data_IF_130115615810
#
_entry.id   IF_130115615810
#
_cell.length_a   1.000
_cell.length_b   1.000
_cell.length_c   1.000
_cell.angle_alpha   90.00
_cell.angle_beta   90.00
_cell.angle_gamma   90.00
#
_symmetry.space_group_name_H-M   'P 1'
#
loop_
_entity.id
_entity.type
_entity.pdbx_description
1 polymer ?
#
# COMPACT_ATOMS: atom_id res chain seq x y z
N UNK A 1 54.82 -19.96 49.51
CA UNK A 1 53.81 -20.08 48.18
C UNK A 1 52.66 -20.28 48.31
N UNK A 2 51.50 -19.55 48.06
CA UNK A 2 50.94 -18.38 47.31
C UNK A 2 49.90 -18.21 47.40
N UNK A 3 49.27 -16.97 47.51
CA UNK A 3 47.49 -16.99 47.58
C UNK A 3 46.97 -17.31 46.07
N UNK A 4 45.72 -17.93 46.23
CA UNK A 4 44.97 -18.02 44.68
C UNK A 4 44.37 -16.40 44.87
N UNK A 5 44.53 -15.87 43.87
CA UNK A 5 43.80 -14.60 43.57
C UNK A 5 42.62 -15.40 42.41
N UNK A 6 41.67 -15.02 43.34
CA UNK A 6 39.98 -15.21 42.48
C UNK A 6 40.03 -13.56 42.03
N UNK A 7 39.90 -13.70 40.80
CA UNK A 7 39.63 -12.35 39.78
C UNK A 7 38.35 -12.39 38.96
N UNK A 8 37.30 -11.44 40.12
CA UNK A 8 36.36 -11.43 39.24
C UNK A 8 35.95 -10.96 38.64
N UNK A 9 35.53 -11.57 36.94
CA UNK A 9 35.21 -11.27 35.92
C UNK A 9 33.95 -10.81 35.82
N UNK A 10 34.01 -9.07 35.93
CA UNK A 10 32.57 -8.45 36.19
C UNK A 10 32.71 -6.90 34.74
N UNK A 11 31.35 -7.02 34.05
CA UNK A 11 31.33 -5.81 33.42
C UNK A 11 32.25 -5.71 32.07
N UNK A 12 31.44 -6.30 30.78
CA UNK A 12 31.50 -5.69 29.02
C UNK A 12 30.31 -5.67 28.63
N UNK A 13 29.13 -5.95 28.98
CA UNK A 13 27.97 -6.03 28.27
C UNK A 13 27.54 -4.90 28.54
N UNK A 14 27.31 -3.65 29.51
CA UNK A 14 26.93 -2.68 29.64
C UNK A 14 28.07 -1.18 28.98
N UNK A 15 28.95 -1.39 28.35
CA UNK A 15 29.54 -0.30 27.78
C UNK A 15 29.01 0.18 26.53
N UNK A 16 28.77 -1.09 25.42
CA UNK A 16 28.54 -0.62 24.03
C UNK A 16 27.03 -0.61 23.64
N UNK A 17 26.08 -0.64 24.98
CA UNK A 17 24.58 -0.23 24.89
C UNK A 17 24.38 1.44 25.45
N UNK A 18 25.82 1.84 26.02
CA UNK A 18 25.90 3.21 26.68
C UNK A 18 26.22 4.05 25.68
N UNK A 19 27.18 3.69 25.19
CA UNK A 19 28.08 4.34 23.95
C UNK A 19 27.00 4.57 22.64
N UNK A 20 26.73 3.57 22.37
CA UNK A 20 25.36 3.36 21.50
C UNK A 20 23.99 4.38 21.55
N UNK A 21 23.59 4.51 22.97
CA UNK A 21 22.72 5.65 23.02
C UNK A 21 23.45 7.33 23.36
N UNK A 22 24.61 7.13 23.74
CA UNK A 22 25.25 8.30 24.01
C UNK A 22 25.41 9.30 22.40
N UNK A 23 25.58 8.19 21.39
CA UNK A 23 25.86 9.07 20.22
C UNK A 23 24.64 8.94 19.55
N UNK A 24 23.76 8.25 19.77
CA UNK A 24 21.74 8.59 19.06
C UNK A 24 21.78 10.15 19.52
N UNK A 25 21.89 10.35 20.94
CA UNK A 25 21.76 11.33 21.79
C UNK A 25 22.45 12.68 21.02
N UNK A 26 23.56 12.62 20.87
CA UNK A 26 24.52 13.37 20.25
C UNK A 26 23.84 13.67 18.95
N UNK A 27 23.64 12.51 17.31
CA UNK A 27 22.82 12.69 16.59
C UNK A 27 21.42 13.45 16.55
N UNK A 28 21.09 12.94 17.74
CA UNK A 28 19.74 13.77 17.85
C UNK A 28 19.48 15.30 17.84
N UNK A 29 20.49 15.61 18.78
CA UNK A 29 20.62 16.95 19.28
C UNK A 29 21.24 17.93 18.11
N UNK A 30 21.99 17.44 17.63
CA UNK A 30 22.42 17.75 16.03
C UNK A 30 21.22 17.50 15.28
N UNK A 31 20.65 16.80 14.97
CA UNK A 31 19.28 17.06 14.30
C UNK A 31 18.57 18.04 14.65
N UNK A 32 18.26 18.55 16.25
CA UNK A 32 17.33 19.33 16.71
C UNK A 32 18.16 20.92 16.14
N UNK A 33 19.50 20.86 16.24
CA UNK A 33 20.21 22.17 16.01
C UNK A 33 19.96 22.73 14.15
N UNK A 34 19.76 21.64 13.84
CA UNK A 34 19.86 21.88 11.84
C UNK A 34 18.49 22.05 11.83
N UNK A 35 17.48 21.68 12.12
CA UNK A 35 16.13 21.72 12.07
C UNK A 35 15.61 22.87 12.64
N UNK A 36 16.39 23.72 13.64
CA UNK A 36 15.90 25.16 14.13
C UNK A 36 16.80 26.07 13.06
N UNK A 37 17.41 25.77 11.94
CA UNK A 37 18.28 26.97 11.14
C UNK A 37 17.27 27.77 10.38
N UNK A 38 17.37 28.77 10.30
CA UNK A 38 16.41 30.09 9.99
C UNK A 38 17.00 29.97 8.15
N UNK A 39 17.81 28.98 7.93
CA UNK A 39 17.89 28.30 6.10
C UNK A 39 17.52 27.16 6.19
N UNK A 40 16.06 27.54 5.03
CA UNK A 40 15.85 26.02 4.29
C UNK A 40 16.45 25.15 3.97
N UNK A 41 17.38 25.38 3.19
CA UNK A 41 18.28 24.63 2.70
C UNK A 41 18.82 23.45 4.03
N UNK A 42 19.44 23.73 4.89
CA UNK A 42 20.62 23.34 6.03
C UNK A 42 19.16 22.71 6.69
N UNK A 43 17.64 22.98 6.73
CA UNK A 43 16.61 21.89 7.25
C UNK A 43 16.63 21.53 6.59
N UNK A 44 16.44 21.14 5.02
CA UNK A 44 15.92 19.94 4.09
C UNK A 44 17.51 19.13 3.66
N UNK A 45 18.41 19.62 4.39
CA UNK A 45 19.83 18.61 4.42
C UNK A 45 19.72 17.68 5.71
N UNK A 46 19.36 18.77 7.26
CA UNK A 46 18.74 17.44 7.88
C UNK A 46 17.33 16.67 8.17
N UNK A 47 16.42 17.42 7.29
CA UNK A 47 15.08 16.15 7.26
C UNK A 47 15.81 14.53 6.24
N UNK A 48 16.24 15.36 5.26
CA UNK A 48 17.10 13.92 3.75
C UNK A 48 17.16 12.56 4.98
N UNK A 49 18.32 13.50 5.88
CA UNK A 49 19.14 12.37 6.57
C UNK A 49 18.52 11.60 7.48
N UNK A 50 17.20 11.87 7.94
CA UNK A 50 16.75 11.53 9.11
C UNK A 50 16.25 10.00 8.79
N UNK A 51 15.90 9.54 7.52
CA UNK A 51 16.27 8.22 7.19
C UNK A 51 17.23 7.15 7.34
N UNK A 52 18.14 7.29 7.33
CA UNK A 52 20.17 6.81 7.39
C UNK A 52 20.48 7.32 9.27
N UNK A 53 19.70 8.12 9.65
CA UNK A 53 19.88 8.44 10.99
C UNK A 53 18.61 6.81 11.89
N UNK A 54 17.93 6.65 11.45
CA UNK A 54 16.76 5.55 12.00
C UNK A 54 17.60 4.27 11.29
N UNK A 55 17.83 4.02 10.45
CA UNK A 55 18.83 2.47 9.81
C UNK A 55 19.84 2.54 11.30
N UNK A 56 20.59 3.59 11.76
CA UNK A 56 22.03 3.61 12.58
C UNK A 56 22.03 3.45 13.66
N UNK A 57 20.35 3.86 14.28
CA UNK A 57 19.95 3.94 15.73
C UNK A 57 18.45 3.73 15.88
N UNK A 58 17.87 2.24 15.96
CA UNK A 58 16.58 2.35 15.70
C UNK A 58 15.40 1.98 16.81
N UNK A 59 15.86 3.12 17.53
CA UNK A 59 15.68 3.00 19.28
C UNK A 59 14.32 4.16 19.06
N UNK A 60 13.15 3.37 19.49
CA UNK A 60 11.73 3.94 19.67
C UNK A 60 11.78 5.53 20.25
N UNK A 61 12.71 5.78 21.60
CA UNK A 61 12.52 6.89 21.77
C UNK A 61 13.41 7.94 20.78
N UNK A 62 14.12 7.76 20.34
CA UNK A 62 14.69 8.36 18.95
C UNK A 62 13.87 8.73 17.88
N UNK A 63 13.47 7.86 17.55
CA UNK A 63 12.30 8.31 16.25
C UNK A 63 11.16 9.12 16.59
N UNK A 64 10.71 8.20 17.66
CA UNK A 64 9.40 9.20 18.48
C UNK A 64 9.31 10.81 18.57
N UNK A 65 10.81 11.03 18.83
CA UNK A 65 11.25 12.62 18.88
C UNK A 65 11.68 13.02 17.88
N UNK A 66 12.27 12.07 17.15
CA UNK A 66 12.26 13.08 15.51
C UNK A 66 11.18 13.28 14.60
N UNK A 67 10.32 12.42 14.74
CA UNK A 67 9.53 12.64 14.35
C UNK A 67 8.04 13.53 14.72
N UNK A 68 8.22 13.62 15.91
CA UNK A 68 7.99 14.81 16.52
C UNK A 68 8.14 16.25 16.20
N UNK A 69 9.63 16.35 16.21
CA UNK A 69 10.22 17.62 15.47
C UNK A 69 9.98 17.58 13.83
N UNK A 70 9.80 16.41 13.36
CA UNK A 70 9.44 16.78 11.69
C UNK A 70 7.65 17.14 11.72
N UNK A 71 7.18 16.80 12.69
CA UNK A 71 5.85 17.54 12.20
C UNK A 71 5.36 18.81 12.86
N UNK A 72 6.57 19.12 14.00
CA UNK A 72 6.49 20.72 14.10
C UNK A 72 6.95 21.68 12.79
N UNK A 73 8.15 20.91 12.07
CA UNK A 73 8.31 21.55 10.30
C UNK A 73 7.40 21.78 10.04
N UNK A 74 6.88 20.22 10.09
CA UNK A 74 5.68 20.60 8.62
C UNK A 74 4.43 21.33 9.24
N UNK A 75 3.62 21.65 10.34
CA UNK A 75 2.94 22.80 10.64
C UNK A 75 3.37 24.28 10.39
N UNK A 76 4.69 24.37 10.51
CA UNK A 76 5.06 26.08 10.66
C UNK A 76 5.67 26.07 8.79
N UNK A 77 6.11 24.93 8.45
CA UNK A 77 7.32 25.14 7.51
C UNK A 77 6.41 25.65 5.90
N UNK A 78 7.07 25.65 5.00
CA UNK A 78 6.68 25.88 3.70
C UNK A 78 7.03 24.67 3.18
N UNK A 79 5.74 24.83 1.65
CA UNK A 79 5.55 23.50 0.88
C UNK A 79 6.62 22.58 0.56
N UNK A 80 7.88 23.11 0.73
CA UNK A 80 8.89 22.47 -0.05
C UNK A 80 9.67 20.93 0.98
N UNK A 81 9.49 22.01 2.54
CA UNK A 81 10.15 21.17 4.07
C UNK A 81 9.18 20.15 4.13
N UNK A 82 7.67 20.27 3.49
CA UNK A 82 6.67 19.57 3.93
C UNK A 82 6.70 18.35 3.13
N UNK A 83 6.80 18.63 1.68
CA UNK A 83 7.17 17.53 0.89
C UNK A 83 8.87 16.88 1.27
N UNK A 84 9.80 17.10 1.15
CA UNK A 84 10.90 16.48 2.10
C UNK A 84 10.26 15.43 3.44
N UNK A 85 9.63 16.58 4.08
CA UNK A 85 9.06 15.34 5.30
C UNK A 85 8.10 14.28 5.13
N UNK A 86 7.09 14.97 3.82
CA UNK A 86 6.54 13.16 3.40
C UNK A 86 7.43 12.19 2.73
N UNK A 87 8.60 12.51 2.20
CA UNK A 87 9.66 11.46 1.50
C UNK A 87 10.15 10.79 2.39
N UNK A 88 10.47 11.39 3.80
CA UNK A 88 11.43 11.15 4.64
C UNK A 88 9.97 9.73 5.70
N UNK A 89 8.71 10.48 5.60
CA UNK A 89 8.15 9.68 6.13
C UNK A 89 7.83 8.29 5.35
N UNK A 90 7.37 8.38 4.24
CA UNK A 90 8.04 6.95 3.13
C UNK A 90 8.50 6.23 3.28
N UNK A 91 9.85 6.83 3.19
CA UNK A 91 10.92 6.12 3.29
C UNK A 91 10.87 4.99 4.34
N UNK A 92 10.55 5.55 5.81
CA UNK A 92 11.37 5.22 6.82
C UNK A 92 9.75 4.62 7.41
N UNK A 93 9.05 3.39 6.57
CA UNK A 93 7.82 2.74 6.82
C UNK A 93 8.06 1.78 8.28
N UNK A 94 8.91 1.13 7.81
CA UNK A 94 9.30 0.28 9.03
C UNK A 94 9.79 0.68 10.54
N UNK A 95 9.54 1.65 10.37
CA UNK A 95 10.05 1.99 11.63
C UNK A 95 8.52 3.17 11.87
N UNK A 96 7.38 3.32 12.09
CA UNK A 96 6.33 3.92 11.85
C UNK A 96 5.43 3.42 13.52
N UNK A 97 5.95 1.85 13.26
CA UNK A 97 5.59 1.29 14.33
C UNK A 97 5.94 1.70 16.06
N UNK A 98 7.08 2.90 15.60
CA UNK A 98 8.11 3.60 17.16
C UNK A 98 7.97 4.48 17.41
N UNK A 99 6.80 5.04 16.43
CA UNK A 99 6.05 6.21 16.90
C UNK A 99 5.25 6.26 18.13
N UNK A 100 5.56 6.40 19.23
CA UNK A 100 4.70 6.37 20.13
C UNK A 100 3.75 7.76 20.66
N UNK A 101 3.84 8.79 20.26
CA UNK A 101 3.15 9.93 20.77
C UNK A 101 2.07 10.27 19.71
N UNK A 102 1.35 9.09 19.01
CA UNK A 102 0.94 9.28 17.54
C UNK A 102 -0.11 10.65 17.84
N UNK A 103 -0.94 10.87 18.84
CA UNK A 103 -1.82 12.00 18.96
C UNK A 103 -1.08 13.17 18.79
N UNK A 104 -0.21 13.41 19.06
CA UNK A 104 0.71 14.66 19.35
C UNK A 104 1.21 14.79 17.90
N UNK A 105 2.03 13.97 17.02
CA UNK A 105 2.14 13.65 15.87
C UNK A 105 0.98 13.84 14.99
N UNK A 106 0.06 13.54 15.00
CA UNK A 106 -1.02 13.87 14.08
C UNK A 106 -1.56 15.04 14.52
N UNK A 107 -2.19 15.80 15.60
CA UNK A 107 -2.54 16.98 15.87
C UNK A 107 -1.55 18.22 15.15
N UNK A 108 -0.32 17.65 15.24
CA UNK A 108 0.67 18.99 14.55
C UNK A 108 0.42 18.74 12.71
N UNK A 109 0.55 17.31 12.15
CA UNK A 109 0.23 17.12 11.27
C UNK A 109 -1.04 17.74 10.22
N UNK A 110 -2.63 17.35 10.76
CA UNK A 110 -3.41 17.69 10.88
C UNK A 110 -3.73 19.47 11.00
N UNK A 111 -3.24 20.35 11.24
CA UNK A 111 -2.88 21.40 11.36
C UNK A 111 -3.40 22.49 10.34
N UNK A 112 -2.58 21.37 8.85
CA UNK A 112 -2.58 22.04 7.60
C UNK A 112 -3.13 21.60 6.82
N UNK A 113 -4.19 20.55 7.45
CA UNK A 113 -5.22 19.75 6.30
C UNK A 113 -6.56 20.88 5.93
N UNK A 114 -6.75 22.07 6.73
CA UNK A 114 -7.59 23.23 6.15
C UNK A 114 -7.09 24.48 5.56
N UNK A 115 -5.91 24.39 4.93
CA UNK A 115 -5.10 25.36 4.62
C UNK A 115 -5.73 25.27 3.20
N UNK A 116 -5.63 26.83 2.70
CA UNK A 116 -6.24 27.43 1.31
C UNK A 116 -4.91 27.21 0.17
N UNK A 117 -4.31 26.24 0.57
CA UNK A 117 -3.36 26.12 0.08
C UNK A 117 -3.27 24.81 -0.54
N UNK A 118 -3.97 24.43 -2.00
CA UNK A 118 -4.17 22.47 -2.57
C UNK A 118 -2.49 22.29 -2.11
N UNK A 119 -1.47 22.54 -2.49
CA UNK A 119 -0.66 21.75 -2.18
C UNK A 119 -0.45 21.48 -0.59
N UNK A 120 -0.23 22.29 0.13
CA UNK A 120 -0.30 22.11 1.17
C UNK A 120 -1.14 20.83 1.77
N UNK A 121 -2.29 21.06 1.04
CA UNK A 121 -3.52 19.82 1.73
C UNK A 121 -3.48 18.25 1.53
N UNK A 122 -2.91 18.70 -0.39
CA UNK A 122 -2.35 17.28 -0.97
C UNK A 122 -0.91 16.68 -0.58
N UNK A 123 -0.26 17.39 0.23
CA UNK A 123 0.99 16.82 1.44
C UNK A 123 0.29 16.36 2.35
N UNK A 124 -0.34 17.00 3.05
CA UNK A 124 -1.13 16.30 4.54
C UNK A 124 -1.74 15.20 4.07
N UNK A 125 -2.78 14.60 3.63
CA UNK A 125 -3.41 13.86 2.58
C UNK A 125 -2.55 12.71 2.16
N UNK A 126 -1.49 12.85 1.82
CA UNK A 126 -0.13 11.70 1.51
C UNK A 126 0.60 11.38 2.57
N UNK A 127 0.91 12.30 3.38
CA UNK A 127 1.60 11.75 5.18
C UNK A 127 0.72 11.73 5.60
N UNK A 128 -0.76 11.22 5.94
CA UNK A 128 -1.76 10.62 6.37
C UNK A 128 -2.04 9.03 5.64
N UNK A 129 -1.86 9.24 4.60
CA UNK A 129 -2.18 7.80 3.78
C UNK A 129 -0.67 7.29 3.93
N UNK A 130 0.89 7.89 4.10
CA UNK A 130 1.70 7.19 4.09
C UNK A 130 1.66 6.57 5.89
N UNK A 131 0.82 6.65 6.52
CA UNK A 131 1.10 6.67 7.95
C UNK A 131 -0.32 5.65 8.27
N UNK A 132 -1.54 4.97 7.19
CA UNK A 132 -2.60 4.58 7.39
C UNK A 132 -2.17 3.30 8.83
N UNK A 133 -0.85 2.57 8.52
CA UNK A 133 -0.54 1.33 8.86
C UNK A 133 -0.90 1.43 10.70
N UNK A 134 -0.46 2.93 11.42
CA UNK A 134 -0.58 3.39 12.29
C UNK A 134 -1.91 4.22 13.10
N UNK A 135 -2.88 4.74 12.48
CA UNK A 135 -3.80 5.20 12.28
C UNK A 135 -5.11 5.10 11.79
N UNK A 136 -5.46 3.50 11.65
CA UNK A 136 -6.25 2.80 10.77
C UNK A 136 -7.64 3.18 11.07
N UNK A 137 -7.99 3.46 12.43
CA UNK A 137 -9.36 3.80 12.71
C UNK A 137 -9.33 5.31 13.26
N UNK A 138 -8.57 6.28 12.89
CA UNK A 138 -9.07 7.61 13.14
C UNK A 138 -9.68 8.60 11.84
N UNK A 139 -11.09 8.64 12.76
CA UNK A 139 -12.21 9.23 12.27
C UNK A 139 -11.90 10.47 11.23
N UNK A 140 -11.28 11.64 11.44
CA UNK A 140 -10.63 12.22 11.10
C UNK A 140 -10.50 12.23 10.22
N UNK A 141 -9.42 11.31 9.68
CA UNK A 141 -8.51 10.72 8.65
C UNK A 141 -9.66 10.37 7.82
N UNK A 142 -10.62 9.68 8.12
CA UNK A 142 -11.20 8.76 7.13
C UNK A 142 -12.25 10.01 6.88
N UNK A 143 -12.74 10.90 7.22
CA UNK A 143 -13.51 12.17 6.80
C UNK A 143 -12.59 12.58 6.25
N UNK A 144 -11.77 13.51 6.63
CA UNK A 144 -10.47 14.10 5.59
C UNK A 144 -10.55 13.77 4.23
N UNK A 145 -10.06 12.35 4.01
CA UNK A 145 -10.01 11.74 2.85
C UNK A 145 -11.03 11.80 2.07
N UNK A 146 -12.17 10.98 2.80
CA UNK A 146 -13.35 11.10 1.61
C UNK A 146 -13.93 12.58 1.33
N UNK A 147 -13.37 13.32 2.43
CA UNK A 147 -13.94 14.97 1.46
C UNK A 147 -12.84 15.17 0.68
N UNK A 148 -11.74 15.14 0.53
CA UNK A 148 -10.84 15.51 -0.52
C UNK A 148 -11.12 14.66 -1.76
N UNK A 149 -11.64 13.68 -1.63
CA UNK A 149 -12.24 12.75 -2.91
C UNK A 149 -13.48 13.61 -3.84
N UNK A 150 -14.05 14.72 -3.21
CA UNK A 150 -14.52 15.87 -3.94
C UNK A 150 -13.51 17.28 -4.38
N UNK A 151 -12.81 17.25 -4.40
CA UNK A 151 -11.77 18.33 -4.85
C UNK A 151 -11.58 18.48 -6.29
N UNK A 152 -11.74 19.59 -6.64
CA UNK A 152 -11.66 19.72 -8.06
C UNK A 152 -10.04 20.23 -8.25
N UNK A 153 -9.19 19.88 -7.56
CA UNK A 153 -7.75 20.05 -7.72
C UNK A 153 -7.59 19.15 -8.31
N UNK A 154 -7.07 18.67 -9.22
CA UNK A 154 -6.34 17.02 -9.92
C UNK A 154 -5.23 16.70 -8.58
N UNK A 155 -4.42 17.31 -8.12
CA UNK A 155 -3.24 17.07 -7.57
C UNK A 155 -3.86 16.29 -6.02
N UNK A 156 -4.93 17.11 -5.74
CA UNK A 156 -5.27 16.94 -4.57
C UNK A 156 -6.13 15.78 -4.44
N UNK A 157 -6.78 15.18 -5.57
CA UNK A 157 -8.03 14.04 -5.86
C UNK A 157 -7.08 13.21 -5.81
N UNK A 158 -5.95 13.46 -6.79
CA UNK A 158 -5.09 12.14 -6.53
C UNK A 158 -4.59 11.85 -5.48
N UNK A 159 -3.93 12.55 -4.54
CA UNK A 159 -3.15 12.38 -2.90
C UNK A 159 -4.75 11.49 -2.12
N UNK A 160 -5.80 11.80 -2.38
CA UNK A 160 -7.13 11.57 -1.69
C UNK A 160 -7.22 10.22 -2.29
N UNK A 161 -7.34 9.80 -3.61
CA UNK A 161 -7.09 8.38 -4.17
C UNK A 161 -5.89 7.28 -3.42
N UNK A 162 -4.84 8.26 -3.23
CA UNK A 162 -3.79 7.73 -2.59
C UNK A 162 -3.91 6.86 -1.24
N UNK A 163 -4.78 7.79 -0.54
CA UNK A 163 -4.65 7.67 0.42
C UNK A 163 -5.98 6.94 0.82
N UNK A 164 -7.04 7.17 0.62
CA UNK A 164 -7.81 6.00 0.27
C UNK A 164 -7.34 4.40 0.03
N UNK A 165 -6.60 4.35 -1.05
CA UNK A 165 -6.12 3.01 -0.87
C UNK A 165 -5.48 2.56 0.30
N UNK A 166 -4.43 3.50 0.91
CA UNK A 166 -3.71 2.90 1.70
C UNK A 166 -5.07 2.64 3.14
N UNK A 167 -5.80 3.47 3.43
CA UNK A 167 -6.72 3.27 4.44
C UNK A 167 -7.27 2.13 4.22
N UNK A 168 -7.91 1.56 3.54
CA UNK A 168 -8.40 0.49 2.72
C UNK A 168 -7.80 -0.61 2.95
N UNK A 169 -6.30 -0.35 2.71
CA UNK A 169 -5.93 -1.86 3.45
C UNK A 169 -5.69 -1.98 4.59
N UNK A 170 -5.75 -1.51 5.36
CA UNK A 170 -5.88 -1.58 6.84
C UNK A 170 -6.70 -1.22 7.97
N UNK A 171 -7.86 -0.92 6.91
CA UNK A 171 -9.31 -0.62 7.82
C UNK A 171 -10.24 -1.20 7.23
N UNK A 172 -11.03 -2.26 8.27
CA UNK A 172 -12.45 -3.00 7.28
C UNK A 172 -13.49 -1.76 7.34
N UNK A 173 -13.32 -1.17 8.62
CA UNK A 173 -14.39 -0.03 8.67
C UNK A 173 -14.04 1.11 7.61
N UNK A 174 -12.98 1.57 7.39
CA UNK A 174 -13.08 2.54 5.98
C UNK A 174 -13.81 2.08 4.61
N UNK A 175 -12.94 0.85 4.43
CA UNK A 175 -13.06 0.15 3.56
C UNK A 175 -15.17 0.16 3.06
N UNK A 176 -15.54 -0.65 3.66
CA UNK A 176 -16.98 -0.91 3.85
C UNK A 176 -17.43 0.98 3.80
N UNK A 177 -17.25 1.32 4.28
CA UNK A 177 -18.01 3.06 4.51
C UNK A 177 -17.23 4.14 3.05
N UNK A 178 -16.58 3.67 2.55
CA UNK A 178 -16.10 4.34 1.29
C UNK A 178 -16.41 3.44 -0.27
N UNK A 179 -16.72 2.18 -0.06
CA UNK A 179 -17.26 1.81 -1.05
C UNK A 179 -18.49 2.02 -1.87
N UNK A 180 -19.52 2.63 -1.66
CA UNK A 180 -19.89 3.45 -2.10
C UNK A 180 -19.80 4.96 -2.75
N UNK A 181 -19.21 5.51 -2.24
CA UNK A 181 -18.23 6.87 -2.80
C UNK A 181 -17.41 6.58 -4.25
N UNK A 182 -16.72 5.59 -3.92
CA UNK A 182 -15.79 4.25 -5.10
C UNK A 182 -16.71 4.33 -6.19
N UNK A 183 -17.67 3.44 -5.69
CA UNK A 183 -18.28 3.12 -6.88
C UNK A 183 -19.34 4.09 -7.73
N UNK A 184 -19.83 5.29 -6.73
CA UNK A 184 -20.33 6.13 -7.52
C UNK A 184 -19.26 7.18 -8.43
N UNK A 185 -17.97 7.22 -7.91
CA UNK A 185 -17.14 7.92 -9.06
C UNK A 185 -16.77 7.16 -10.35
N UNK A 186 -16.77 5.77 -10.00
CA UNK A 186 -16.24 4.67 -11.35
C UNK A 186 -17.64 4.97 -12.17
N UNK A 187 -18.67 4.79 -11.53
CA UNK A 187 -19.99 4.58 -12.55
C UNK A 187 -20.06 6.34 -13.13
N UNK A 188 -20.13 7.08 -12.25
CA UNK A 188 -20.11 8.70 -12.42
C UNK A 188 -19.51 9.00 -14.30
N UNK A 189 -20.58 9.54 -15.19
CA UNK A 189 -20.01 10.09 -16.53
C UNK A 189 -18.84 11.65 -15.93
N UNK A 190 -19.11 12.17 -15.12
CA UNK A 190 -17.96 13.46 -15.13
C UNK A 190 -16.70 12.46 -14.83
N UNK A 191 -16.37 12.11 -13.83
CA UNK A 191 -15.02 11.33 -13.57
C UNK A 191 -14.07 11.05 -14.84
N UNK A 192 -13.07 12.00 -15.00
CA UNK A 192 -12.23 11.21 -16.37
C UNK A 192 -11.98 9.81 -16.48
N UNK A 193 -11.78 9.14 -17.27
CA UNK A 193 -11.22 7.86 -17.38
C UNK A 193 -9.76 7.72 -17.09
N UNK A 194 -8.97 7.80 -16.65
CA UNK A 194 -8.03 7.93 -15.78
C UNK A 194 -7.87 7.68 -14.33
N UNK A 195 -8.95 8.46 -13.63
CA UNK A 195 -9.45 8.17 -12.54
C UNK A 195 -9.98 7.33 -11.93
N UNK A 196 -11.02 7.34 -12.83
CA UNK A 196 -11.57 5.28 -12.93
C UNK A 196 -10.51 4.46 -13.46
N UNK A 197 -9.47 4.56 -14.02
CA UNK A 197 -8.76 3.31 -13.71
C UNK A 197 -7.63 3.43 -12.54
N UNK A 198 -7.54 4.58 -11.85
CA UNK A 198 -6.55 4.46 -10.61
C UNK A 198 -7.94 4.51 -9.11
N UNK A 199 -9.22 4.20 -9.17
CA UNK A 199 -10.06 3.75 -8.13
C UNK A 199 -10.43 2.58 -8.19
N UNK A 200 -10.11 1.80 -9.52
CA UNK A 200 -10.89 0.39 -9.49
C UNK A 200 -9.60 -0.79 -8.94
N UNK A 201 -8.07 -0.39 -8.71
CA UNK A 201 -7.32 -0.76 -8.01
C UNK A 201 -7.77 -1.48 -6.73
N UNK A 202 -8.32 0.20 -5.95
CA UNK A 202 -8.85 0.10 -4.07
C UNK A 202 -9.69 -1.18 -4.11
N UNK A 203 -10.28 -1.64 -4.74
CA UNK A 203 -11.43 -2.80 -4.48
C UNK A 203 -10.61 -4.08 -4.14
N UNK A 204 -9.44 -4.32 -4.35
CA UNK A 204 -8.37 -5.44 -4.04
C UNK A 204 -8.22 -5.73 -2.46
N UNK A 205 -8.28 -4.28 -1.86
CA UNK A 205 -8.40 -4.24 -0.43
C UNK A 205 -10.14 -4.51 0.57
N UNK A 206 -10.36 -4.59 -0.65
CA UNK A 206 -12.14 -4.94 0.42
C UNK A 206 -12.69 -6.27 0.64
N UNK A 207 -11.55 -7.37 0.78
CA UNK A 207 -11.57 -9.02 1.46
C UNK A 207 -11.90 -9.03 3.06
N UNK A 208 -12.62 -8.25 3.30
CA UNK A 208 -12.63 -8.29 4.73
C UNK A 208 -13.86 -9.18 5.43
N UNK A 209 -14.62 -9.06 4.48
CA UNK A 209 -15.95 -9.69 4.53
C UNK A 209 -16.64 -10.15 3.22
N UNK A 210 -17.38 -11.22 2.95
CA UNK A 210 -18.29 -11.44 2.41
C UNK A 210 -19.04 -10.70 1.42
N UNK A 211 -19.80 -10.18 2.00
CA UNK A 211 -20.66 -8.87 1.70
C UNK A 211 -20.19 -7.83 0.79
N UNK A 212 -19.26 -7.39 1.25
CA UNK A 212 -18.52 -6.29 0.54
C UNK A 212 -17.98 -6.83 -0.56
N UNK A 213 -17.40 -8.49 -0.40
CA UNK A 213 -16.72 -8.92 -1.75
C UNK A 213 -17.73 -9.12 -2.59
N UNK A 214 -18.99 -9.28 -2.22
CA UNK A 214 -20.20 -9.80 -3.32
C UNK A 214 -20.20 -8.57 -4.20
N UNK A 215 -20.37 -7.56 -3.42
CA UNK A 215 -20.64 -6.34 -3.70
C UNK A 215 -19.41 -5.80 -5.16
N UNK A 216 -18.05 -5.52 -4.57
CA UNK A 216 -17.28 -5.57 -5.37
C UNK A 216 -17.18 -6.19 -6.51
N UNK A 217 -17.87 -7.59 -6.39
CA UNK A 217 -17.38 -8.79 -7.64
C UNK A 217 -18.95 -8.12 -8.45
N UNK A 218 -20.31 -7.61 -7.97
CA UNK A 218 -21.26 -7.30 -8.84
C UNK A 218 -20.96 -5.87 -9.37
N UNK A 219 -20.09 -5.10 -8.83
CA UNK A 219 -19.89 -3.49 -9.63
C UNK A 219 -18.96 -4.36 -10.64
N UNK A 220 -17.88 -4.86 -10.43
CA UNK A 220 -16.73 -4.63 -11.74
C UNK A 220 -17.17 -5.88 -12.61
N UNK A 221 -17.99 -6.80 -12.35
CA UNK A 221 -18.97 -7.16 -13.47
C UNK A 221 -19.76 -6.61 -14.04
N UNK A 222 -20.55 -5.69 -13.95
CA UNK A 222 -20.62 -4.29 -14.70
C UNK A 222 -20.08 -3.76 -15.30
N UNK A 223 -19.12 -3.36 -14.64
CA UNK A 223 -17.97 -2.84 -15.56
C UNK A 223 -17.20 -3.51 -16.48
N UNK A 224 -17.24 -4.99 -16.32
CA UNK A 224 -16.30 -5.16 -17.44
C UNK A 224 -17.62 -5.66 -18.86
N UNK A 225 -19.09 -5.62 -18.90
CA UNK A 225 -19.55 -5.50 -19.38
C UNK A 225 -19.98 -4.05 -20.40
N UNK A 226 -19.61 -3.28 -19.42
CA UNK A 226 -20.32 -1.56 -20.12
C UNK A 226 -19.18 -0.81 -20.84
N UNK A 227 -17.91 -1.42 -20.12
CA UNK A 227 -16.40 -0.55 -20.12
C UNK A 227 -15.41 -1.66 -20.85
N UNK A 228 -15.75 -1.94 -22.34
CA UNK A 228 -15.01 -2.90 -22.89
C UNK A 228 -13.74 -2.54 -23.70
N UNK A 229 -13.09 -0.99 -22.99
CA UNK A 229 -11.92 -0.76 -23.72
C UNK A 229 -10.77 -1.63 -22.99
N UNK A 230 -9.83 -2.07 -23.43
CA UNK A 230 -8.68 -3.23 -23.17
C UNK A 230 -8.18 -2.86 -21.39
N UNK A 231 -7.57 -1.46 -21.54
CA UNK A 231 -6.79 -1.21 -20.01
C UNK A 231 -7.86 -1.30 -18.88
N UNK A 232 -9.83 -1.03 -19.23
CA UNK A 232 -10.29 -1.46 -18.16
C UNK A 232 -10.67 -2.80 -18.06
N UNK A 233 -10.57 -3.46 -18.51
CA UNK A 233 -10.76 -4.86 -18.64
C UNK A 233 -9.65 -5.75 -18.18
N UNK A 234 -8.17 -4.91 -18.32
CA UNK A 234 -7.05 -5.83 -17.82
C UNK A 234 -7.03 -5.02 -16.16
N UNK A 235 -7.01 -3.81 -16.23
CA UNK A 235 -7.58 -3.22 -14.33
C UNK A 235 -8.30 -4.20 -13.41
N UNK A 236 -9.59 -4.14 -14.11
CA UNK A 236 -10.54 -5.09 -13.47
C UNK A 236 -10.47 -6.41 -13.46
N UNK A 237 -10.46 -7.12 -14.21
CA UNK A 237 -9.93 -8.25 -13.69
C UNK A 237 -8.94 -8.79 -13.13
N UNK A 238 -7.67 -7.88 -13.42
CA UNK A 238 -6.60 -8.08 -12.14
C UNK A 238 -6.75 -7.66 -10.71
N UNK A 239 -7.63 -6.79 -10.65
CA UNK A 239 -7.89 -6.23 -9.18
C UNK A 239 -9.03 -7.41 -8.68
N UNK A 240 -10.07 -7.98 -9.41
CA UNK A 240 -10.92 -9.15 -8.66
C UNK A 240 -9.86 -10.38 -8.74
N UNK A 241 -8.78 -10.48 -9.23
CA UNK A 241 -7.97 -11.45 -9.34
C UNK A 241 -6.63 -11.46 -7.56
N UNK A 242 -6.57 -9.99 -7.69
CA UNK A 242 -6.37 -9.86 -6.35
C UNK A 242 -7.18 -10.30 -5.02
N UNK A 243 -8.22 -9.89 -5.42
CA UNK A 243 -9.26 -10.14 -4.58
C UNK A 243 -9.53 -11.02 -4.21
N UNK A 244 -10.21 -12.02 -4.73
CA UNK A 244 -9.83 -13.44 -5.00
C UNK A 244 -8.79 -14.03 -4.37
N UNK A 245 -7.73 -13.71 -4.62
CA UNK A 245 -6.54 -14.41 -4.01
C UNK A 245 -6.33 -13.76 -2.48
N UNK A 246 -6.90 -13.13 -1.90
CA UNK A 246 -6.86 -12.67 -0.89
C UNK A 246 -8.32 -13.04 -0.12
N UNK A 247 -9.07 -13.45 -0.33
CA UNK A 247 -10.40 -13.92 0.32
C UNK A 247 -10.59 -15.36 0.03
N UNK A 248 -9.55 -15.98 -0.79
CA UNK A 248 -9.74 -17.31 -1.13
C UNK A 248 -11.08 -17.86 -1.63
N UNK A 249 -11.79 -17.62 -0.53
CA UNK A 249 -13.45 -18.58 -1.13
C UNK A 249 -13.76 -18.39 -2.42
N UNK A 250 -13.68 -16.97 -2.95
CA UNK A 250 -13.71 -16.63 -4.76
C UNK A 250 -12.81 -17.13 -5.83
N UNK A 251 -11.59 -17.87 -5.23
CA UNK A 251 -11.00 -18.33 -5.85
C UNK A 251 -11.27 -19.04 -7.11
N UNK A 252 -12.10 -20.13 -7.24
CA UNK A 252 -12.89 -20.81 -8.57
C UNK A 252 -13.87 -20.32 -9.46
N UNK A 253 -14.76 -19.26 -9.02
CA UNK A 253 -15.35 -18.75 -9.83
C UNK A 253 -14.65 -17.20 -10.40
N UNK A 254 -12.82 -16.67 -9.77
CA UNK A 254 -12.39 -16.20 -10.43
C UNK A 254 -11.73 -16.88 -11.55
N UNK A 255 -11.25 -18.37 -11.37
CA UNK A 255 -10.65 -19.10 -12.45
C UNK A 255 -11.56 -18.82 -13.53
N UNK A 256 -13.03 -19.56 -13.57
CA UNK A 256 -13.57 -19.35 -14.72
C UNK A 256 -14.16 -17.73 -15.08
N UNK A 257 -13.81 -16.84 -14.67
CA UNK A 257 -13.62 -15.73 -15.53
C UNK A 257 -12.87 -15.70 -16.16
N UNK A 258 -11.52 -15.72 -15.36
CA UNK A 258 -10.01 -15.49 -16.17
C UNK A 258 -10.09 -16.79 -17.59
N UNK A 259 -10.49 -17.54 -17.12
CA UNK A 259 -10.45 -18.65 -18.04
C UNK A 259 -11.72 -18.49 -19.55
N UNK A 260 -12.83 -17.75 -19.39
CA UNK A 260 -13.92 -17.29 -20.12
C UNK A 260 -13.34 -15.79 -20.78
N UNK A 261 -12.36 -15.03 -20.31
CA UNK A 261 -11.51 -14.27 -20.73
C UNK A 261 -10.36 -14.77 -22.13
N UNK A 262 -9.59 -15.50 -21.32
CA UNK A 262 -8.44 -16.36 -22.05
C UNK A 262 -8.77 -17.21 -22.94
N UNK A 263 -9.89 -17.71 -23.44
CA UNK A 263 -10.58 -18.31 -24.80
C UNK A 263 -11.61 -17.25 -25.82
N UNK A 264 -12.29 -16.51 -25.05
CA UNK A 264 -13.26 -15.53 -25.78
C UNK A 264 -12.65 -14.26 -26.38
N UNK A 265 -11.48 -13.59 -25.74
CA UNK A 265 -11.37 -11.95 -25.73
C UNK A 265 -9.87 -12.12 -26.31
N UNK A 266 -10.55 -11.94 -28.10
CA UNK A 266 -8.92 -11.79 -29.21
C UNK A 266 -7.77 -11.14 -28.67
N UNK A 267 -7.59 -9.91 -27.43
CA UNK A 267 -6.83 -9.22 -27.35
C UNK A 267 -5.66 -9.83 -27.05
N UNK A 268 -4.38 -10.02 -27.18
CA UNK A 268 -3.32 -10.30 -26.88
C UNK A 268 -2.70 -9.41 -25.28
N UNK A 269 -2.99 -8.57 -24.82
CA UNK A 269 -2.97 -8.31 -23.81
C UNK A 269 -4.15 -8.53 -22.76
N UNK A 270 -5.26 -8.26 -22.93
CA UNK A 270 -6.07 -9.33 -21.73
C UNK A 270 -5.68 -10.42 -21.79
N UNK A 271 -5.31 -11.82 -22.66
CA UNK A 271 -5.18 -12.70 -22.60
C UNK A 271 -3.90 -12.85 -21.83
N UNK A 272 -3.13 -12.04 -21.72
CA UNK A 272 -1.70 -11.88 -21.46
C UNK A 272 -1.60 -11.65 -19.77
N UNK A 273 -2.24 -10.25 -19.24
CA UNK A 273 -3.09 -10.45 -17.73
C UNK A 273 -3.84 -11.33 -17.51
N UNK A 274 -4.41 -12.30 -18.17
CA UNK A 274 -5.31 -13.33 -17.69
C UNK A 274 -5.03 -14.44 -17.35
N UNK A 275 -3.63 -15.13 -18.00
CA UNK A 275 -2.08 -15.52 -17.68
C UNK A 275 -1.47 -15.71 -16.28
N UNK A 276 -1.12 -14.13 -16.33
CA UNK A 276 -0.47 -13.53 -15.22
C UNK A 276 -1.49 -13.57 -13.72
N UNK A 277 -2.92 -13.30 -14.14
CA UNK A 277 -3.78 -13.98 -12.91
C UNK A 277 -3.99 -15.00 -12.47
N UNK A 278 -4.22 -15.82 -13.65
CA UNK A 278 -4.21 -17.43 -13.65
C UNK A 278 -2.99 -17.99 -12.69
N UNK A 279 -1.46 -17.65 -13.28
CA UNK A 279 -0.59 -18.07 -12.21
C UNK A 279 -0.67 -17.49 -10.79
N UNK A 280 -1.01 -16.56 -10.03
CA UNK A 280 -1.19 -15.13 -9.22
C UNK A 280 -2.54 -16.67 -8.32
N UNK A 281 -3.08 -17.14 -9.07
CA UNK A 281 -4.34 -17.54 -8.24
C UNK A 281 -3.70 -19.45 -7.88
N UNK A 282 -3.09 -20.19 -9.16
CA UNK A 282 -2.33 -21.20 -8.65
C UNK A 282 -1.16 -21.43 -7.81
N UNK A 283 -0.44 -20.44 -7.54
CA UNK A 283 0.29 -20.05 -6.54
C UNK A 283 -0.20 -19.72 -4.93
N UNK A 284 -1.56 -19.52 -5.25
CA UNK A 284 -2.08 -18.97 -3.95
C UNK A 284 -2.84 -19.81 -3.17
N UNK A 285 -3.88 -20.88 -4.30
CA UNK A 285 -4.48 -21.70 -3.10
C UNK A 285 -4.70 -22.78 -4.59
N UNK A 286 -3.58 -23.48 -4.96
CA UNK A 286 -3.95 -24.39 -6.23
C UNK A 286 -4.64 -25.33 -5.86
N UNK A 287 -4.85 -25.93 -4.75
CA UNK A 287 -5.81 -27.04 -4.32
C UNK A 287 -7.65 -26.38 -4.29
N UNK A 288 -7.77 -25.11 -4.64
CA UNK A 288 -9.07 -24.79 -5.20
C UNK A 288 -9.21 -25.08 -6.77
N UNK A 289 -8.50 -25.50 -7.50
CA UNK A 289 -8.57 -25.83 -8.75
C UNK A 289 -9.10 -27.55 -9.22
N UNK A 290 -10.33 -27.07 -10.18
CA UNK A 290 -10.49 -28.27 -10.38
C UNK A 290 -10.28 -28.62 -11.46
N UNK A 291 -10.80 -29.93 -12.13
CA UNK A 291 -9.63 -30.69 -13.28
C UNK A 291 -10.36 -29.93 -14.68
N UNK A 292 -11.83 -29.67 -14.46
CA UNK A 292 -12.11 -28.92 -15.47
C UNK A 292 -11.37 -27.32 -16.03
N UNK A 293 -10.91 -26.47 -14.54
CA UNK A 293 -10.25 -25.34 -15.51
C UNK A 293 -8.96 -25.98 -15.77
N UNK A 294 -8.38 -26.55 -15.48
CA UNK A 294 -7.18 -27.61 -15.88
C UNK A 294 -7.06 -28.31 -17.52
N UNK A 295 -7.75 -28.64 -17.57
CA UNK A 295 -8.67 -28.92 -19.19
C UNK A 295 -8.44 -27.69 -20.01
N UNK A 296 -9.80 -26.76 -19.66
CA UNK A 296 -9.49 -25.78 -20.09
C UNK A 296 -8.50 -25.03 -20.31
N UNK A 297 -7.28 -24.91 -19.55
CA UNK A 297 -6.13 -24.26 -20.00
C UNK A 297 -5.16 -24.75 -20.84
N UNK A 298 -5.33 -25.88 -20.54
CA UNK A 298 -4.38 -27.35 -21.51
C UNK A 298 -5.26 -27.12 -22.97
N UNK A 299 -6.16 -27.02 -23.00
CA UNK A 299 -7.44 -26.87 -24.86
C UNK A 299 -6.55 -25.92 -24.75
N UNK A 300 -6.64 -24.04 -24.59
CA UNK A 300 -6.11 -22.95 -25.11
C UNK A 300 -4.68 -22.96 -25.44
N UNK A 301 -3.85 -23.44 -24.71
CA UNK A 301 -2.35 -23.97 -24.70
C UNK A 301 -2.32 -24.67 -25.98
N UNK A 302 -3.20 -25.80 -26.35
CA UNK A 302 -2.58 -26.48 -27.78
C UNK A 302 -3.29 -25.64 -29.14
N UNK A 303 -4.10 -24.55 -28.71
CA UNK A 303 -4.68 -23.77 -30.24
C UNK A 303 -3.52 -22.79 -30.51
N UNK A 304 -3.36 -22.24 -29.26
CA UNK A 304 -2.72 -20.71 -28.95
C UNK A 304 -1.62 -20.74 -29.91
N UNK A 305 -1.31 -19.90 -30.90
CA UNK A 305 -0.38 -19.27 -32.13
C UNK A 305 0.99 -18.45 -31.15
N UNK A 306 0.70 -18.48 -29.73
CA UNK A 306 1.62 -16.99 -29.25
C UNK A 306 2.35 -17.74 -28.48
N UNK A 307 3.91 -17.81 -28.29
CA UNK A 307 4.51 -18.63 -27.98
C UNK A 307 4.72 -17.82 -26.68
N UNK A 308 4.54 -16.79 -26.56
CA UNK A 308 5.02 -16.46 -25.17
C UNK A 308 3.59 -16.86 -24.18
N UNK A 309 2.75 -17.13 -24.33
CA UNK A 309 0.96 -17.18 -23.71
C UNK A 309 1.97 -19.10 -23.69
N UNK A 310 2.14 -19.39 -24.39
CA UNK A 310 2.38 -21.09 -24.40
C UNK A 310 3.11 -20.96 -23.20
N UNK A 311 4.49 -20.14 -22.99
CA UNK A 311 5.39 -20.66 -21.81
C UNK A 311 4.76 -20.10 -20.43
N UNK A 312 4.12 -19.13 -20.40
CA UNK A 312 3.39 -18.36 -19.10
C UNK A 312 2.29 -19.63 -18.98
N UNK A 313 1.96 -20.50 -19.77
CA UNK A 313 0.13 -20.93 -19.14
C UNK A 313 1.12 -22.14 -18.92
N UNK A 314 1.99 -22.78 -19.40
CA UNK A 314 2.74 -24.11 -18.96
C UNK A 314 3.34 -23.58 -17.96
N UNK A 315 3.91 -22.62 -16.93
CA UNK A 315 4.53 -21.91 -16.34
C UNK A 315 3.19 -21.75 -14.77
N UNK A 316 1.93 -21.72 -14.96
CA UNK A 316 0.94 -22.18 -14.41
C UNK A 316 0.37 -23.44 -14.46
N UNK A 317 0.33 -24.70 -15.17
CA UNK A 317 0.88 -25.62 -15.25
C UNK A 317 1.23 -26.28 -14.02
N UNK A 318 2.59 -25.73 -14.07
CA UNK A 318 3.71 -26.13 -13.57
C UNK A 318 3.18 -26.14 -11.90
N UNK A 319 3.08 -24.79 -11.31
CA UNK A 319 2.58 -24.18 -10.33
C UNK A 319 1.48 -25.55 -9.62
N UNK A 320 0.22 -25.49 -10.53
CA UNK A 320 -0.68 -26.61 -10.18
C UNK A 320 0.17 -28.44 -9.92
N UNK A 321 0.63 -28.26 -10.80
CA UNK A 321 1.09 -29.95 -10.73
C UNK A 321 2.35 -30.07 -9.41
N UNK A 322 2.86 -29.05 -8.93
CA UNK A 322 3.10 -28.90 -7.31
C UNK A 322 2.75 -29.73 -6.19
N UNK A 323 1.42 -29.63 -6.46
CA UNK A 323 0.33 -29.42 -5.43
C UNK A 323 -0.88 -30.39 -5.83
N UNK A 324 -1.28 -31.00 -4.63
CA UNK A 324 -2.55 -31.50 -4.63
C UNK A 324 -3.45 -31.39 -5.99
N UNK A 325 -3.54 -30.65 -6.62
CA UNK A 325 -4.66 -30.64 -8.04
C UNK A 325 -4.75 -31.45 -9.24
N UNK A 326 -3.52 -32.59 -9.10
CA UNK A 326 -3.17 -33.27 -10.14
C UNK A 326 -3.37 -34.70 -9.68
N UNK A 327 -3.81 -35.18 -8.52
CA UNK A 327 -4.03 -36.10 -8.28
C UNK A 327 -5.87 -36.86 -7.98
N UNK A 328 -6.26 -36.03 -8.68
CA UNK A 328 -8.25 -36.29 -7.94
C UNK A 328 -8.71 -36.38 -10.16
#
# INVERSE_FOLDING_TARGET
>A
MAAVGLSFGSYEKNSSGQENWQDANAALLELDKCLRSSKVGEQCEAIVRVPNLFEKHPLPILINSAFLKLADIFRMGNNFLRLCILKVTQRSQKHHDKILNIDEFLRRIYSVIHSNDPIARTITIRVLGSIASIIPERKNAHHSIRTSLNSHDQVELEAAIFATQQFCSQSRSFASGIFNKLAQMIEGLTTPVEMKLKLIPIFRHMYFDADLTTKVYALCSTLLSSHPACRFVVVTLHTLSCLAAASINSIPQQVDLLLSYLTGDPRKAVKTQVIADLKLLANTAPHMWESSHVESLCTFLLETEYDVLKLSGLNTLVALSTTLAVNH
#
